data_IF_553124826894
#
_entry.id   IF_553124826894
#
_cell.length_a   1.000
_cell.length_b   1.000
_cell.length_c   1.000
_cell.angle_alpha   90.00
_cell.angle_beta   90.00
_cell.angle_gamma   90.00
#
_symmetry.space_group_name_H-M   'P 1'
#
loop_
_entity.id
_entity.type
_entity.pdbx_description
1 polymer ?
#
# COMPACT_ATOMS: atom_id res chain seq x y z
N UNK A 1 0.85 6.72 9.09
CA UNK A 1 1.10 7.76 8.15
C UNK A 1 0.29 7.91 7.06
N UNK A 2 -0.12 8.67 6.51
CA UNK A 2 -1.02 8.47 5.38
C UNK A 2 0.24 8.04 4.08
N UNK A 3 -0.25 7.08 2.81
CA UNK A 3 0.54 7.75 1.61
C UNK A 3 0.92 8.99 1.13
N UNK A 4 1.99 8.85 0.20
CA UNK A 4 2.33 10.33 -0.11
C UNK A 4 2.29 10.09 -1.79
N UNK A 5 2.01 9.14 -2.08
CA UNK A 5 1.71 9.19 -3.73
C UNK A 5 0.64 7.94 -4.03
N UNK A 6 0.29 8.13 -5.24
CA UNK A 6 -0.74 7.15 -5.49
C UNK A 6 -0.21 5.50 -5.88
N UNK A 7 1.20 5.29 -6.41
CA UNK A 7 1.78 4.07 -6.22
C UNK A 7 1.90 3.19 -4.62
N UNK A 8 2.53 4.35 -3.53
CA UNK A 8 2.15 3.53 -2.68
C UNK A 8 0.63 3.23 -1.87
N UNK A 9 -0.41 3.91 -2.49
CA UNK A 9 -1.83 4.02 -1.36
C UNK A 9 -2.48 2.56 -2.38
N UNK A 10 -1.69 2.16 -3.61
CA UNK A 10 -2.21 0.85 -4.43
C UNK A 10 -1.20 0.00 -3.62
N UNK A 11 -0.45 -0.07 -3.55
CA UNK A 11 0.67 -0.93 -2.62
C UNK A 11 0.07 -1.34 -1.36
N UNK A 12 -0.54 -0.27 -0.82
CA UNK A 12 -0.76 -0.76 1.11
C UNK A 12 -1.93 -1.38 0.64
N UNK A 13 -3.09 -1.10 -0.03
CA UNK A 13 -4.33 -1.89 -0.70
C UNK A 13 -3.92 -3.12 -0.50
N UNK A 14 -2.85 -3.37 -1.13
CA UNK A 14 -2.72 -4.93 -2.13
C UNK A 14 -1.84 -5.57 -1.06
N UNK A 15 -1.43 -5.18 0.03
CA UNK A 15 -0.48 -5.63 1.04
C UNK A 15 -1.40 -5.74 2.06
N UNK A 16 -2.46 -4.80 2.05
CA UNK A 16 -4.04 -4.89 3.32
C UNK A 16 -4.53 -6.40 3.10
N UNK A 17 -4.78 -6.71 1.76
CA UNK A 17 -5.83 -8.05 1.45
C UNK A 17 -5.14 -9.34 1.42
N UNK A 18 -3.36 -9.04 1.41
CA UNK A 18 -2.64 -10.54 1.82
C UNK A 18 -2.45 -10.94 3.28
N UNK A 19 -2.15 -9.19 4.21
CA UNK A 19 -2.42 -10.02 5.68
C UNK A 19 -3.54 -9.94 6.24
N UNK A 20 -5.07 -9.78 5.31
CA UNK A 20 -6.50 -10.38 5.20
C UNK A 20 -6.34 -11.70 5.19
N UNK A 21 -5.72 -12.59 4.53
CA UNK A 21 -5.46 -13.65 3.87
C UNK A 21 -6.09 -14.07 2.22
N UNK A 22 -6.64 -12.69 1.57
CA UNK A 22 -7.55 -12.94 0.78
C UNK A 22 -6.60 -12.52 -0.52
N UNK A 23 -5.52 -12.67 -0.45
CA UNK A 23 -4.23 -12.43 -2.00
C UNK A 23 -2.91 -13.21 -1.11
N UNK A 24 -2.78 -13.88 -1.97
CA UNK A 24 -1.24 -14.77 -2.05
C UNK A 24 0.09 -14.01 -1.84
N UNK A 25 0.56 -13.46 -0.63
CA UNK A 25 2.10 -12.67 -0.49
C UNK A 25 3.10 -12.61 -1.68
N UNK A 26 2.78 -14.04 -2.78
CA UNK A 26 3.83 -13.86 -3.66
C UNK A 26 3.28 -13.21 -4.76
N UNK A 27 2.36 -13.35 -4.73
CA UNK A 27 1.71 -12.57 -6.01
C UNK A 27 1.62 -11.06 -5.64
N UNK A 28 2.14 -10.62 -4.48
CA UNK A 28 1.78 -9.24 -4.65
C UNK A 28 3.64 -8.39 -5.19
N UNK A 29 3.05 -7.14 -6.29
CA UNK A 29 4.58 -6.83 -6.42
C UNK A 29 5.36 -6.35 -5.40
N UNK A 30 6.81 -6.08 -5.43
CA UNK A 30 8.02 -6.06 -4.55
C UNK A 30 7.74 -5.02 -3.24
N UNK A 31 6.63 -3.94 -3.51
CA UNK A 31 6.24 -2.71 -2.63
C UNK A 31 5.31 -3.00 -1.86
N UNK A 32 4.53 -4.26 -2.28
CA UNK A 32 3.54 -4.83 -1.41
C UNK A 32 3.93 -5.59 -0.54
N UNK A 33 4.82 -6.07 -1.10
CA UNK A 33 5.09 -7.44 -0.13
C UNK A 33 6.38 -7.30 1.06
N UNK A 34 7.00 -5.77 0.53
CA UNK A 34 7.42 -5.43 1.67
C UNK A 34 6.64 -4.64 2.76
N UNK A 35 5.73 -4.01 2.36
CA UNK A 35 4.69 -3.32 3.20
C UNK A 35 4.01 -4.54 4.20
N UNK A 36 3.13 -5.32 3.23
CA UNK A 36 2.46 -6.78 3.59
C UNK A 36 3.62 -7.25 4.89
N UNK A 37 4.77 -7.34 4.94
CA UNK A 37 5.52 -7.84 5.98
C UNK A 37 6.22 -7.01 7.24
N UNK A 38 5.83 -5.75 6.94
CA UNK A 38 7.10 -4.60 7.75
C UNK A 38 6.02 -3.52 8.21
N UNK A 39 4.54 -3.45 7.79
CA UNK A 39 3.85 -2.86 8.48
C UNK A 39 2.73 -3.01 9.68
N UNK A 40 1.95 -2.57 9.73
CA UNK A 40 0.65 -3.41 10.82
C UNK A 40 -0.66 -3.60 9.95
N UNK A 41 -1.59 -3.89 9.90
CA UNK A 41 -2.83 -4.45 9.41
C UNK A 41 -3.51 -2.85 9.17
N UNK A 42 -3.85 -2.31 10.30
CA UNK A 42 -4.18 -0.70 10.67
C UNK A 42 -3.03 0.34 10.11
N UNK A 43 -1.87 0.10 9.90
CA UNK A 43 -1.12 1.13 9.17
C UNK A 43 -1.25 1.01 7.82
N UNK A 44 -1.44 -0.31 7.43
CA UNK A 44 -2.00 -0.40 5.95
C UNK A 44 -3.32 0.06 5.39
N UNK A 45 -4.14 -0.33 6.48
CA UNK A 45 -5.19 0.47 6.15
C UNK A 45 -5.50 1.78 5.87
N UNK A 46 -4.87 2.75 6.90
CA UNK A 46 -4.83 4.34 7.47
C UNK A 46 -4.11 4.84 5.51
N UNK A 47 -3.28 3.99 4.98
CA UNK A 47 -2.35 4.50 3.77
C UNK A 47 -3.21 4.33 3.25
N UNK A 48 -4.19 2.58 2.86
CA UNK A 48 -5.09 2.44 1.80
C UNK A 48 -6.17 3.28 1.50
N UNK A 49 -6.67 4.17 3.10
CA UNK A 49 -7.92 4.62 2.80
C UNK A 49 -7.76 6.23 2.30
N UNK A 50 -6.20 6.61 2.07
CA UNK A 50 -6.02 8.58 2.21
C UNK A 50 -6.13 8.29 0.56
N UNK A 51 -6.64 9.70 0.22
CA UNK A 51 -7.78 10.08 -1.14
C UNK A 51 -6.29 9.63 -2.35
N UNK A 52 -6.78 9.09 -3.32
CA UNK A 52 -5.50 9.12 -4.57
C UNK A 52 -5.32 10.69 -5.38
N UNK A 53 -6.09 11.37 -4.93
CA UNK A 53 -6.78 12.31 -6.19
C UNK A 53 -5.82 13.49 -5.56
N UNK A 54 -5.06 14.30 -6.51
CA UNK A 54 -4.05 15.20 -6.24
C UNK A 54 -2.98 14.89 -5.79
N UNK A 55 -2.19 13.36 -5.85
CA UNK A 55 -1.11 12.71 -5.41
C UNK A 55 -0.47 12.97 -6.76
N UNK A 56 1.22 12.55 -6.62
CA UNK A 56 1.58 12.18 -7.44
C UNK A 56 1.93 10.89 -7.00
N UNK A 57 2.30 10.34 -8.97
CA UNK A 57 2.04 8.86 -9.51
C UNK A 57 3.10 8.09 -8.21
N UNK A 58 4.02 8.41 -8.36
CA UNK A 58 5.31 8.02 -7.70
C UNK A 58 5.83 9.09 -6.41
N UNK A 59 6.31 8.84 -5.60
CA UNK A 59 6.87 9.94 -4.58
C UNK A 59 7.84 11.04 -5.30
N UNK A 60 8.71 10.42 -5.81
CA UNK A 60 9.51 11.38 -6.68
C UNK A 60 9.03 12.27 -8.03
N UNK A 61 7.94 12.57 -8.33
CA UNK A 61 7.58 12.63 -9.41
C UNK A 61 6.82 13.87 -8.25
N UNK A 62 6.86 14.39 -7.30
CA UNK A 62 6.35 15.40 -6.39
C UNK A 62 7.82 16.24 -6.37
#
# INVERSE_FOLDING_TARGET
MPAKSQAQQRAAGAALSARRGKTNMKDLKPPAQSMARSMSEKALEKMASTPRRGKPEHKHDA
#
